data_IF_129761063389
#
_entry.id   IF_129761063389
#
_cell.length_a   1.000
_cell.length_b   1.000
_cell.length_c   1.000
_cell.angle_alpha   90.00
_cell.angle_beta   90.00
_cell.angle_gamma   90.00
#
_symmetry.space_group_name_H-M   'P 1'
#
loop_
_entity.id
_entity.type
_entity.pdbx_description
1 polymer ?
#
# COMPACT_ATOMS: atom_id res chain seq x y z
N UNK A 1 -3.78 -16.22 -11.49
CA UNK A 1 -2.57 -17.06 -11.35
C UNK A 1 -2.12 -16.83 -9.70
N UNK A 2 -2.21 -18.27 -8.48
CA UNK A 2 -1.80 -18.16 -7.58
C UNK A 2 -0.70 -18.38 -6.94
N UNK A 3 -0.22 -17.25 -6.12
CA UNK A 3 1.36 -16.66 -5.27
C UNK A 3 1.15 -17.34 -3.94
N UNK A 4 0.03 -18.49 -3.84
CA UNK A 4 0.09 -18.21 -2.50
C UNK A 4 -0.08 -17.42 -1.45
N UNK A 5 -0.59 -16.26 -2.20
CA UNK A 5 -0.86 -14.71 -0.99
C UNK A 5 -2.68 -14.69 -0.88
N UNK A 6 -2.43 -14.70 0.30
CA UNK A 6 -4.00 -14.26 1.26
C UNK A 6 -4.19 -12.99 1.72
N UNK A 7 -5.23 -12.50 1.04
CA UNK A 7 -5.69 -10.89 1.62
C UNK A 7 -6.18 -11.13 2.45
N UNK A 8 -6.34 -10.15 3.30
CA UNK A 8 -6.72 -9.78 4.51
C UNK A 8 -8.18 -9.55 4.29
N UNK A 9 -9.15 -9.44 5.51
CA UNK A 9 -10.30 -8.47 5.28
C UNK A 9 -10.01 -7.03 4.95
N UNK A 10 -11.49 -6.25 4.37
CA UNK A 10 -10.74 -5.47 3.23
C UNK A 10 -10.67 -4.43 4.55
N UNK A 11 -10.02 -3.37 4.15
CA UNK A 11 -9.97 -2.14 5.26
C UNK A 11 -11.31 -0.96 5.54
N UNK A 12 -11.56 -0.76 6.43
CA UNK A 12 -12.60 0.07 7.03
C UNK A 12 -12.66 1.57 7.06
N UNK A 13 -13.04 2.47 6.82
CA UNK A 13 -12.28 4.03 6.84
C UNK A 13 -12.28 4.52 8.29
N UNK A 14 -11.48 5.08 8.61
CA UNK A 14 -10.91 5.58 10.04
C UNK A 14 -11.25 6.75 10.13
N UNK A 15 -12.56 7.46 9.08
CA UNK A 15 -12.77 9.07 8.97
C UNK A 15 -14.04 9.16 7.65
N UNK A 16 -14.19 10.47 7.38
CA UNK A 16 -15.16 10.95 6.82
C UNK A 16 -14.63 10.49 5.33
N UNK A 17 -14.65 9.71 4.83
CA UNK A 17 -14.39 8.49 3.00
C UNK A 17 -14.87 7.05 3.20
N UNK A 18 -14.52 7.73 1.72
CA UNK A 18 -14.66 5.75 0.86
C UNK A 18 -13.20 5.40 0.99
N UNK A 19 -13.67 3.88 0.88
CA UNK A 19 -11.92 3.14 0.59
C UNK A 19 -11.56 3.30 -0.89
N UNK A 20 -12.67 3.41 -1.80
CA UNK A 20 -12.10 3.27 -3.36
C UNK A 20 -13.42 4.47 -4.00
N UNK A 21 -13.11 4.65 -5.42
CA UNK A 21 -13.63 5.67 -6.16
C UNK A 21 -13.27 5.03 -7.40
N UNK A 22 -13.87 4.39 -8.11
CA UNK A 22 -13.45 4.18 -9.66
C UNK A 22 -14.45 5.70 -10.87
N UNK A 23 -13.58 6.08 -11.71
CA UNK A 23 -13.46 6.86 -13.00
C UNK A 23 -13.24 6.04 -13.85
N UNK A 24 -14.26 6.08 -14.96
CA UNK A 24 -13.28 5.61 -16.12
C UNK A 24 -12.91 3.81 -15.86
N UNK A 25 -11.45 4.10 -16.70
CA UNK A 25 -11.13 2.43 -16.09
C UNK A 25 -9.83 3.01 -15.05
N UNK A 26 -9.80 4.18 -14.30
CA UNK A 26 -8.92 4.11 -12.86
C UNK A 26 -9.88 3.97 -11.81
N UNK A 27 -9.21 2.92 -11.01
CA UNK A 27 -9.30 2.97 -9.40
C UNK A 27 -8.67 3.63 -8.32
N UNK A 28 -9.42 4.49 -7.39
CA UNK A 28 -8.29 5.20 -6.95
C UNK A 28 -8.94 4.91 -5.71
N UNK A 29 -7.87 4.58 -4.76
CA UNK A 29 -7.76 4.34 -3.24
C UNK A 29 -7.34 5.18 -2.15
N UNK A 30 -8.23 5.32 -1.36
CA UNK A 30 -8.03 6.35 -0.06
C UNK A 30 -6.12 5.45 0.21
N UNK A 31 -5.39 6.66 1.09
CA UNK A 31 -4.84 6.16 1.59
C UNK A 31 -4.42 4.66 2.21
N UNK A 32 -3.53 3.94 2.34
CA UNK A 32 -3.90 2.44 3.02
C UNK A 32 -2.35 2.56 4.05
N UNK A 33 -3.10 1.98 4.92
CA UNK A 33 -2.04 1.88 6.28
C UNK A 33 -2.29 0.48 6.47
N UNK A 34 -0.68 0.14 7.28
CA UNK A 34 -0.30 -1.17 7.80
C UNK A 34 -1.72 -1.69 8.91
N UNK A 35 -3.00 -1.93 8.81
CA UNK A 35 -4.00 -2.13 9.87
C UNK A 35 -3.95 -3.35 9.71
N UNK A 36 -4.46 -4.57 10.63
CA UNK A 36 -4.73 -5.57 10.92
C UNK A 36 -6.42 -5.68 11.56
N UNK A 37 -7.31 -6.11 11.30
CA UNK A 37 -8.10 -6.52 11.86
C UNK A 37 -8.69 -4.74 12.38
N UNK A 38 -8.52 -3.29 11.75
CA UNK A 38 -9.01 -1.95 11.65
C UNK A 38 -8.19 -1.75 13.29
N UNK A 39 -7.18 -2.48 13.22
CA UNK A 39 -5.68 -1.94 14.09
C UNK A 39 -4.58 -1.53 13.91
N UNK A 40 -3.62 -0.45 14.16
CA UNK A 40 -2.34 -0.32 13.97
C UNK A 40 -1.53 -1.61 13.99
N UNK A 41 -0.99 -2.06 13.49
CA UNK A 41 0.12 -3.23 13.76
C UNK A 41 1.30 -2.85 14.17
N UNK A 42 1.88 -1.86 13.11
CA UNK A 42 3.09 -1.07 13.44
C UNK A 42 2.82 0.16 13.89
N UNK A 43 3.97 0.66 15.38
CA UNK A 43 4.07 1.84 15.30
C UNK A 43 5.01 2.38 15.81
N UNK A 44 5.58 3.89 15.41
CA UNK A 44 6.68 4.28 15.75
C UNK A 44 6.90 5.07 13.93
N UNK A 45 8.29 5.23 14.24
CA UNK A 45 9.05 5.92 13.14
C UNK A 45 10.32 5.22 12.48
N UNK A 46 10.53 5.08 11.27
CA UNK A 46 11.50 4.08 10.90
C UNK A 46 13.17 4.57 10.79
N UNK A 47 14.03 4.05 11.51
CA UNK A 47 14.96 4.45 12.17
C UNK A 47 15.31 4.74 13.40
N UNK A 48 14.57 4.96 14.15
CA UNK A 48 14.07 5.43 15.07
C UNK A 48 13.18 3.69 16.31
N UNK A 49 12.35 4.09 16.28
CA UNK A 49 11.40 2.65 17.28
C UNK A 49 11.32 1.48 15.94
N UNK A 50 11.62 2.04 14.73
CA UNK A 50 11.46 0.75 13.73
C UNK A 50 12.75 0.96 12.61
N UNK A 51 13.16 -0.55 12.27
CA UNK A 51 13.79 -0.55 11.89
C UNK A 51 13.61 -1.08 9.97
N UNK A 52 14.47 -0.69 9.22
CA UNK A 52 14.10 -1.24 7.51
C UNK A 52 13.35 -2.43 7.18
N UNK A 53 13.40 -3.18 7.79
CA UNK A 53 13.09 -4.62 7.70
C UNK A 53 11.54 -4.30 8.38
N UNK A 54 10.87 -4.09 9.75
CA UNK A 54 9.96 -3.73 10.06
C UNK A 54 9.60 -2.61 8.88
N UNK A 55 9.62 -1.30 8.71
CA UNK A 55 9.21 -1.16 7.64
C UNK A 55 8.91 -1.76 6.33
N UNK A 56 9.47 -2.41 5.99
CA UNK A 56 9.75 -3.45 4.48
C UNK A 56 8.33 -4.28 5.28
N UNK A 57 7.85 -4.85 6.20
CA UNK A 57 6.67 -5.52 6.94
C UNK A 57 5.54 -5.04 6.79
N UNK A 58 5.55 -3.40 7.17
CA UNK A 58 4.83 -2.99 7.55
C UNK A 58 4.07 -2.37 5.72
N UNK A 59 4.90 -1.66 5.02
CA UNK A 59 4.44 -1.52 3.72
C UNK A 59 4.04 -2.68 3.34
N UNK A 60 4.20 -3.89 3.01
CA UNK A 60 4.28 -5.47 2.54
C UNK A 60 2.32 -5.34 3.41
N UNK A 61 2.13 -4.97 4.41
CA UNK A 61 0.61 -5.67 4.65
C UNK A 61 -0.15 -4.11 4.65
N UNK A 62 0.66 -3.14 3.98
CA UNK A 62 -0.22 -1.87 3.84
C UNK A 62 -0.96 -1.97 2.19
N UNK A 63 0.13 -2.93 1.54
CA UNK A 63 -0.28 -3.32 -0.24
C UNK A 63 -1.16 -4.43 -0.19
N UNK A 64 -1.23 -5.17 1.13
CA UNK A 64 -2.07 -6.33 0.64
C UNK A 64 -3.34 -5.68 1.19
N UNK A 65 -3.47 -5.01 2.18
CA UNK A 65 -5.07 -3.89 2.41
C UNK A 65 -5.54 -3.19 1.18
N UNK A 66 -4.68 -2.42 0.61
CA UNK A 66 -4.71 -2.23 -0.84
C UNK A 66 -5.23 -2.99 -1.94
N UNK A 67 -4.34 -4.36 -1.92
CA UNK A 67 -5.42 -5.20 -3.14
C UNK A 67 -6.91 -5.83 -2.41
N UNK A 68 -7.01 -6.15 -1.16
CA UNK A 68 -8.09 -6.67 -0.70
C UNK A 68 -9.43 -5.18 -0.45
N UNK A 69 -9.42 -4.01 -0.59
CA UNK A 69 -9.95 -2.90 -1.12
C UNK A 69 -10.19 -2.99 -2.69
N UNK A 70 -9.55 -2.90 -3.21
CA UNK A 70 -9.46 -3.22 -4.83
C UNK A 70 -10.15 -4.36 -5.10
N UNK A 71 -10.76 -5.25 -4.75
CA UNK A 71 -11.03 -6.73 -4.81
C UNK A 71 -12.17 -6.58 -3.94
N UNK A 72 -12.35 -6.07 -3.22
CA UNK A 72 -14.27 -5.45 -2.53
C UNK A 72 -14.57 -4.77 -3.62
N UNK A 73 -13.84 -3.84 -3.95
CA UNK A 73 -14.73 -2.85 -5.48
C UNK A 73 -15.41 -3.75 -6.52
N UNK A 74 -14.33 -4.49 -6.89
CA UNK A 74 -14.37 -4.64 -8.38
C UNK A 74 -14.67 -6.57 -8.05
N UNK A 75 -14.93 -7.02 -6.96
CA UNK A 75 -15.61 -8.07 -7.18
C UNK A 75 -14.02 -9.62 -7.88
N UNK A 76 -13.47 -8.89 -8.25
CA UNK A 76 -11.79 -9.88 -8.56
C UNK A 76 -10.72 -8.91 -8.59
N UNK A 77 -9.67 -9.23 -8.46
CA UNK A 77 -8.65 -8.84 -8.85
C UNK A 77 -8.01 -9.02 -10.14
N UNK A 78 -8.84 -9.69 -11.08
CA UNK A 78 -8.68 -10.41 -12.82
C UNK A 78 -8.86 -9.03 -13.47
N UNK A 79 -9.89 -8.01 -12.79
CA UNK A 79 -10.37 -6.90 -13.22
C UNK A 79 -9.04 -5.82 -13.17
N UNK A 80 -8.01 -6.23 -12.55
CA UNK A 80 -6.76 -5.16 -12.67
C UNK A 80 -6.12 -4.99 -13.92
N UNK A 81 -5.43 -3.96 -14.12
CA UNK A 81 -5.01 -4.25 -15.63
C UNK A 81 -3.13 -3.99 -15.51
N UNK A 82 -3.31 -3.00 -14.50
CA UNK A 82 -1.88 -2.46 -13.87
C UNK A 82 -2.21 -1.75 -12.46
N UNK A 83 -1.25 -1.55 -11.69
CA UNK A 83 -0.42 -0.61 -11.29
C UNK A 83 -0.20 1.06 -11.83
N UNK A 84 -1.27 1.87 -12.01
CA UNK A 84 -0.64 2.61 -12.54
C UNK A 84 0.40 3.52 -11.65
N UNK A 85 0.36 4.03 -10.46
CA UNK A 85 0.85 5.31 -9.52
C UNK A 85 0.80 4.40 -8.42
N UNK A 86 1.80 3.91 -7.75
CA UNK A 86 2.40 4.00 -6.08
C UNK A 86 3.40 5.16 -5.41
N UNK A 87 2.44 5.60 -4.13
CA UNK A 87 2.88 6.41 -3.51
C UNK A 87 3.48 5.82 -2.02
N UNK A 88 4.67 6.04 -1.35
CA UNK A 88 4.95 5.20 -0.13
C UNK A 88 5.58 6.65 0.50
N UNK A 89 4.71 6.64 1.23
CA UNK A 89 4.55 7.97 1.95
C UNK A 89 5.11 6.93 3.61
N UNK A 90 6.62 7.21 4.41
CA UNK A 90 6.92 6.62 5.55
C UNK A 90 7.26 7.64 6.64
N UNK A 91 6.70 7.31 7.93
CA UNK A 91 7.28 7.99 8.70
C UNK A 91 8.70 7.81 9.81
N UNK A 92 9.74 8.90 9.18
CA UNK A 92 11.22 8.19 9.36
C UNK A 92 11.88 9.63 9.96
N UNK A 93 13.24 8.74 10.96
CA UNK A 93 13.63 10.00 11.43
C UNK A 93 14.86 10.74 10.59
N UNK A 94 15.08 11.62 10.82
CA UNK A 94 15.79 12.60 10.15
C UNK A 94 17.27 12.17 9.34
N UNK A 95 17.84 11.40 9.92
CA UNK A 95 18.92 10.19 9.18
C UNK A 95 18.74 9.42 8.73
N UNK A 96 17.17 8.66 8.56
CA UNK A 96 16.73 7.62 7.82
C UNK A 96 17.02 7.56 6.03
N UNK A 97 17.72 6.87 5.30
CA UNK A 97 17.54 6.68 3.84
C UNK A 97 17.48 5.83 3.03
N UNK A 98 16.93 4.80 3.87
CA UNK A 98 16.57 3.16 3.06
C UNK A 98 15.22 3.37 2.82
N UNK A 99 14.52 4.68 2.10
CA UNK A 99 13.54 4.41 1.91
C UNK A 99 13.12 3.57 0.47
N UNK A 100 13.80 3.81 -0.57
CA UNK A 100 13.51 2.92 -1.55
C UNK A 100 13.51 1.51 -1.53
N UNK A 101 14.35 1.08 -0.31
CA UNK A 101 14.26 -0.26 0.14
C UNK A 101 13.14 -0.89 0.68
N UNK A 102 12.17 0.23 1.45
CA UNK A 102 11.32 -0.04 1.93
C UNK A 102 10.33 -0.02 1.37
N UNK A 103 10.17 0.77 0.43
CA UNK A 103 9.24 0.66 -0.89
C UNK A 103 9.37 -0.76 -2.06
N UNK A 104 10.69 -0.73 -1.91
CA UNK A 104 10.37 -2.36 -3.09
C UNK A 104 9.79 -3.07 -2.68
N UNK A 105 9.51 -3.27 -0.99
CA UNK A 105 8.37 -4.75 -0.40
C UNK A 105 7.38 -4.61 -1.67
N UNK A 106 7.23 -3.37 -1.79
CA UNK A 106 5.60 -3.28 -2.44
C UNK A 106 5.59 -3.31 -3.56
N UNK A 107 6.57 -2.84 -4.31
CA UNK A 107 6.72 -2.87 -6.03
C UNK A 107 7.04 -4.26 -6.25
N UNK A 108 7.78 -4.71 -5.19
CA UNK A 108 8.21 -6.18 -5.86
C UNK A 108 6.87 -7.07 -5.71
N UNK A 109 5.97 -7.12 -4.90
CA UNK A 109 4.96 -7.53 -4.68
C UNK A 109 4.12 -7.52 -5.94
N UNK A 110 3.63 -6.24 -6.09
CA UNK A 110 3.09 -5.69 -7.68
C UNK A 110 3.64 -6.56 -8.70
N UNK A 111 4.92 -6.01 -9.03
CA UNK A 111 5.50 -7.10 -10.22
C UNK A 111 5.13 -8.54 -9.97
N UNK A 112 5.00 -9.07 -8.78
CA UNK A 112 4.91 -10.25 -8.82
C UNK A 112 3.67 -10.81 -9.17
N UNK A 113 2.58 -10.31 -8.92
CA UNK A 113 0.88 -10.51 -9.18
C UNK A 113 0.76 -10.00 -10.41
N UNK A 114 1.45 -8.26 -10.75
CA UNK A 114 0.64 -8.00 -12.36
C UNK A 114 1.61 -8.20 -13.50
N UNK A 115 3.14 -8.49 -13.13
CA UNK A 115 3.93 -8.57 -14.23
C UNK A 115 5.16 -7.11 -14.32
N UNK A 116 6.28 -7.77 -14.68
CA UNK A 116 7.84 -6.78 -14.33
C UNK A 116 7.15 -5.65 -15.58
N UNK A 117 6.73 -5.85 -16.65
CA UNK A 117 6.58 -5.06 -18.09
C UNK A 117 5.05 -4.25 -17.15
N UNK A 118 4.54 -4.08 -16.13
CA UNK A 118 3.19 -3.38 -16.11
C UNK A 118 4.03 -2.61 -14.56
N UNK A 119 5.27 -2.47 -14.75
CA UNK A 119 5.80 -1.32 -13.26
C UNK A 119 5.14 0.08 -13.10
N UNK A 120 4.83 0.17 -11.55
CA UNK A 120 4.19 1.61 -11.59
C UNK A 120 5.35 3.15 -11.88
N UNK A 121 4.60 3.94 -11.88
CA UNK A 121 5.11 5.33 -11.60
C UNK A 121 5.35 5.41 -10.07
N UNK A 122 6.60 5.97 -9.25
CA UNK A 122 6.62 5.39 -7.65
C UNK A 122 7.24 6.79 -7.26
N UNK A 123 6.24 7.20 -6.18
CA UNK A 123 7.01 8.53 -5.12
C UNK A 123 7.42 7.39 -4.02
N UNK A 124 8.41 7.99 -3.63
CA UNK A 124 8.59 7.51 -2.02
C UNK A 124 9.00 8.47 -1.56
N UNK A 125 8.56 8.94 -0.27
CA UNK A 125 9.43 10.10 0.36
C UNK A 125 9.07 10.01 2.36
N UNK A 126 9.60 10.63 2.91
CA UNK A 126 9.81 10.06 4.24
C UNK A 126 8.92 11.81 5.17
N UNK A 127 8.44 11.18 5.54
CA UNK A 127 7.57 12.43 6.29
C UNK A 127 7.17 12.48 7.56
N UNK A 128 7.07 13.75 8.62
CA UNK A 128 7.15 13.96 10.23
C UNK A 128 6.24 12.42 10.77
N UNK A 129 5.41 12.77 10.12
CA UNK A 129 4.23 11.41 11.04
C UNK A 129 3.16 11.10 10.13
N UNK A 130 2.27 10.01 10.29
CA UNK A 130 1.48 9.43 9.61
C UNK A 130 -0.04 9.11 10.70
N UNK A 131 -0.60 9.47 10.00
CA UNK A 131 -2.22 8.77 11.02
C UNK A 131 -2.05 7.96 12.31
N UNK A 132 -2.22 7.90 13.37
CA UNK A 132 -2.09 7.10 14.56
C UNK A 132 -1.28 6.25 14.75
N UNK A 133 0.13 7.25 14.34
CA UNK A 133 1.26 6.97 14.19
C UNK A 133 1.86 6.10 13.98
N UNK A 134 1.49 5.80 12.79
CA UNK A 134 1.65 4.22 12.00
C UNK A 134 3.25 4.91 10.75
N UNK A 135 3.92 3.58 10.85
CA UNK A 135 5.11 4.20 9.68
C UNK A 135 4.93 3.70 8.40
N UNK A 136 3.82 4.01 7.88
CA UNK A 136 3.99 3.85 6.27
C UNK A 136 1.99 3.90 5.78
N UNK A 137 2.51 4.45 4.75
CA UNK A 137 0.73 5.52 4.41
C UNK A 137 1.20 4.69 2.77
N UNK A 138 0.45 4.27 1.80
CA UNK A 138 0.66 3.75 0.48
C UNK A 138 -0.95 4.88 0.08
N UNK A 139 -0.20 5.09 -1.14
CA UNK A 139 -1.35 6.09 -2.44
C UNK A 139 -1.51 4.87 -3.53
N UNK A 140 -2.44 4.52 -3.91
CA UNK A 140 -2.49 3.46 -5.24
C UNK A 140 -3.61 3.58 -5.95
N UNK A 141 -3.03 4.02 -7.22
CA UNK A 141 -4.26 3.89 -8.41
C UNK A 141 -4.02 2.83 -9.19
N UNK A 142 -4.82 2.31 -9.79
CA UNK A 142 -5.13 1.39 -10.63
C UNK A 142 -5.70 1.55 -11.63
N UNK A 143 -5.21 0.46 -12.68
CA UNK A 143 -5.97 0.87 -14.33
C UNK A 143 -7.00 -1.07 -14.47
N UNK A 144 -8.24 -0.50 -14.47
CA UNK A 144 -9.18 -1.54 -14.27
C UNK A 144 -9.85 -1.64 -16.11
N UNK A 145 -10.26 -2.96 -15.88
CA UNK A 145 -11.33 -3.31 -16.82
C UNK A 145 -12.29 -2.51 -16.57
N UNK A 146 -13.21 -2.14 -17.91
CA UNK A 146 -14.78 -1.61 -18.10
C UNK A 146 -15.57 -2.30 -18.48
#
# INVERSE_FOLDING_TARGET
MDLGIRLPAPPTPFGTYVEAVQTGNLLFLSGMLPVVDHKPKYLGRLGKELDTEAGRDAAYTAALSALAAARQHLGSLDKVTRVVRLGVFMATSGDFVDQPRVADAVSDLFRDIFGSEKAAVRLVIGVASLPLGMPIELEVIFEVAV
#
